data_IF_409851559777
#
_entry.id   IF_409851559777
#
_cell.length_a   1.000
_cell.length_b   1.000
_cell.length_c   1.000
_cell.angle_alpha   90.00
_cell.angle_beta   90.00
_cell.angle_gamma   90.00
#
_symmetry.space_group_name_H-M   'P 1'
#
loop_
_entity.id
_entity.type
_entity.pdbx_description
1 polymer ?
#
# COMPACT_ATOMS: atom_id res chain seq x y z
N UNK A 1 -19.16 16.15 5.25
CA UNK A 1 -17.89 15.79 6.93
C UNK A 1 -17.62 14.35 5.86
N UNK A 2 -15.72 14.63 6.27
CA UNK A 2 -14.99 13.80 5.77
C UNK A 2 -15.33 12.83 6.74
N UNK A 3 -15.17 11.35 6.35
CA UNK A 3 -14.91 10.46 7.02
C UNK A 3 -13.52 10.01 7.87
N UNK A 4 -12.90 9.49 8.85
CA UNK A 4 -11.55 9.33 9.24
C UNK A 4 -11.20 8.63 8.28
N UNK A 5 -9.82 8.78 8.12
CA UNK A 5 -8.76 7.68 7.50
C UNK A 5 -8.07 6.99 8.57
N UNK A 6 -8.12 5.97 8.22
CA UNK A 6 -6.30 4.83 9.05
C UNK A 6 -5.87 4.43 8.12
N UNK A 7 -4.53 4.60 8.66
CA UNK A 7 -3.45 4.50 7.79
C UNK A 7 -2.64 3.18 8.21
N UNK A 8 -2.41 1.93 8.26
CA UNK A 8 -1.60 0.69 8.47
C UNK A 8 -0.33 0.82 7.70
N UNK A 9 1.13 0.95 8.56
CA UNK A 9 2.14 0.91 7.88
C UNK A 9 3.08 -0.20 8.22
N UNK A 10 2.75 -1.09 7.35
CA UNK A 10 3.23 -2.52 7.68
C UNK A 10 4.83 -2.97 7.85
N UNK A 11 5.68 -1.74 7.21
CA UNK A 11 6.95 -1.94 7.37
C UNK A 11 7.68 -3.10 6.83
N UNK A 12 8.91 -3.32 7.14
CA UNK A 12 9.30 -4.51 6.99
C UNK A 12 9.27 -5.78 7.34
N UNK A 13 7.67 -6.56 7.48
CA UNK A 13 7.19 -7.00 7.98
C UNK A 13 6.69 -7.97 7.45
N UNK A 14 6.64 -9.49 8.05
CA UNK A 14 5.64 -10.24 6.72
C UNK A 14 5.97 -10.77 6.05
N UNK A 15 5.30 -12.20 5.04
CA UNK A 15 5.84 -13.11 4.25
C UNK A 15 4.44 -12.65 3.21
N UNK A 16 4.75 -13.64 1.87
CA UNK A 16 3.11 -13.40 1.35
C UNK A 16 2.13 -13.95 2.20
N UNK A 17 2.67 -15.32 2.62
CA UNK A 17 1.31 -16.09 3.30
C UNK A 17 1.19 -15.83 4.55
N UNK A 18 1.73 -14.65 5.54
CA UNK A 18 1.27 -14.24 6.61
C UNK A 18 0.65 -12.71 6.29
N UNK A 19 0.94 -11.99 5.29
CA UNK A 19 0.31 -10.80 4.53
C UNK A 19 -0.94 -11.55 4.27
N UNK A 20 -0.95 -12.49 3.51
CA UNK A 20 -2.36 -13.03 3.18
C UNK A 20 -3.32 -12.97 4.00
N UNK A 21 -2.71 -13.64 5.35
CA UNK A 21 -3.88 -13.90 6.60
C UNK A 21 -3.99 -12.81 7.22
N UNK A 22 -3.16 -12.05 7.30
CA UNK A 22 -4.11 -10.95 7.69
C UNK A 22 -4.87 -9.87 7.17
N UNK A 23 -4.57 -9.76 6.33
CA UNK A 23 -5.42 -9.18 4.82
C UNK A 23 -6.75 -9.64 4.82
N UNK A 24 -7.14 -11.05 5.14
CA UNK A 24 -8.23 -12.39 5.03
C UNK A 24 -8.76 -11.42 6.52
N UNK A 25 -8.11 -11.63 7.65
CA UNK A 25 -8.50 -10.69 8.92
C UNK A 25 -9.56 -9.66 8.93
N UNK A 26 -8.78 -8.87 8.05
CA UNK A 26 -9.24 -7.66 8.14
C UNK A 26 -10.31 -6.98 7.46
N UNK A 27 -10.40 -7.91 6.16
CA UNK A 27 -11.34 -7.94 5.42
C UNK A 27 -12.87 -8.51 6.04
N UNK A 28 -12.63 -9.64 6.68
CA UNK A 28 -13.54 -10.18 7.22
C UNK A 28 -14.15 -9.20 8.72
N UNK A 29 -13.19 -8.35 9.53
CA UNK A 29 -13.76 -7.31 10.28
C UNK A 29 -14.22 -6.19 9.72
N UNK A 30 -13.76 -5.36 8.69
CA UNK A 30 -13.71 -4.12 8.13
C UNK A 30 -15.35 -3.42 8.18
N UNK A 31 -16.77 -4.00 8.09
CA UNK A 31 -17.91 -3.83 7.86
C UNK A 31 -17.99 -2.43 8.14
N UNK A 32 -18.00 -2.06 9.21
CA UNK A 32 -18.29 -0.69 9.99
C UNK A 32 -17.31 0.37 10.44
N UNK A 33 -16.06 -0.20 9.85
CA UNK A 33 -14.74 1.15 9.79
C UNK A 33 -14.80 2.08 9.29
N UNK A 34 -13.82 2.99 9.17
CA UNK A 34 -13.99 4.19 8.33
C UNK A 34 -12.66 3.92 7.17
N UNK A 35 -12.67 4.68 6.17
CA UNK A 35 -11.94 4.24 5.06
C UNK A 35 -10.11 3.81 6.21
N UNK A 36 -10.02 2.82 5.85
CA UNK A 36 -8.57 2.43 5.90
C UNK A 36 -7.30 2.00 4.94
N UNK A 37 -5.99 2.28 4.50
CA UNK A 37 -5.16 2.41 4.04
C UNK A 37 -4.01 1.05 4.57
N UNK A 38 -3.79 0.17 4.04
CA UNK A 38 -2.70 -0.60 4.33
C UNK A 38 -1.32 -0.35 3.32
N UNK A 39 -0.60 -0.67 3.61
CA UNK A 39 0.61 -0.76 3.18
C UNK A 39 1.83 -1.25 3.25
N UNK A 40 1.70 -2.95 3.00
CA UNK A 40 2.52 -3.92 2.88
C UNK A 40 3.78 -3.80 2.02
N UNK A 41 4.80 -4.59 2.42
CA UNK A 41 5.62 -4.49 1.68
C UNK A 41 5.38 -4.78 0.25
N UNK A 42 6.42 -4.61 -0.57
CA UNK A 42 6.07 -4.65 -2.14
C UNK A 42 6.21 -6.23 -2.66
N UNK A 43 6.78 -6.98 -2.00
CA UNK A 43 6.27 -8.64 -2.02
C UNK A 43 5.33 -8.65 -1.34
N UNK A 44 4.57 -8.32 -0.93
CA UNK A 44 2.98 -9.13 -0.10
C UNK A 44 2.00 -8.27 -0.92
N UNK A 45 1.98 -7.01 -1.60
CA UNK A 45 1.24 -6.54 -2.52
C UNK A 45 -0.29 -7.16 -2.99
N UNK A 46 0.70 -8.19 -3.56
CA UNK A 46 -0.22 -8.82 -4.60
C UNK A 46 -1.11 -10.05 -4.06
N UNK A 47 -0.25 -10.31 -3.02
CA UNK A 47 -1.26 -11.80 -1.85
C UNK A 47 -2.05 -10.78 -1.48
N UNK A 48 -2.09 -9.60 -0.68
CA UNK A 48 -2.87 -8.52 0.16
C UNK A 48 -4.05 -8.22 -0.86
N UNK A 49 -3.81 -7.80 -2.19
CA UNK A 49 -4.91 -7.32 -3.23
C UNK A 49 -5.74 -8.60 -3.49
N UNK A 50 -5.45 -9.59 -3.57
CA UNK A 50 -6.73 -10.89 -4.16
C UNK A 50 -7.66 -11.07 -3.14
N UNK A 51 -7.08 -11.31 -1.48
CA UNK A 51 -7.65 -10.80 -0.15
C UNK A 51 -8.64 -9.92 0.23
N UNK A 52 -8.18 -8.74 -0.42
CA UNK A 52 -9.04 -7.81 -0.18
C UNK A 52 -10.32 -7.23 -1.33
N UNK A 53 -9.99 -7.69 -2.20
CA UNK A 53 -10.67 -7.27 -3.58
C UNK A 53 -12.16 -7.15 -3.42
N UNK A 54 -12.73 -7.74 -2.36
CA UNK A 54 -14.39 -7.62 -1.91
C UNK A 54 -13.98 -6.98 -0.96
N UNK A 55 -13.35 -5.95 0.19
CA UNK A 55 -13.47 -5.46 0.85
C UNK A 55 -13.31 -3.82 0.11
N UNK A 56 -14.50 -3.11 0.48
CA UNK A 56 -14.41 -1.77 -0.17
C UNK A 56 -13.97 -0.13 0.69
N UNK A 57 -13.67 -0.19 1.64
CA UNK A 57 -13.54 0.91 2.44
C UNK A 57 -11.68 0.45 2.70
N UNK A 58 -11.47 -0.96 2.39
CA UNK A 58 -9.74 -0.87 2.40
C UNK A 58 -9.08 -0.99 1.45
N UNK A 59 -7.91 0.25 1.03
CA UNK A 59 -7.32 0.68 -0.01
C UNK A 59 -5.55 -0.13 0.32
N UNK A 60 -5.09 -0.25 -0.61
CA UNK A 60 -3.61 -0.50 -0.81
C UNK A 60 -2.88 0.59 -1.18
N UNK A 61 -1.99 0.86 -0.26
CA UNK A 61 -0.48 1.51 -1.10
C UNK A 61 1.01 1.07 -0.66
N UNK A 62 1.69 1.65 -1.11
CA UNK A 62 3.00 0.88 -1.43
C UNK A 62 3.81 2.16 -0.28
N UNK A 63 4.70 1.05 0.31
CA UNK A 63 5.58 1.86 1.30
C UNK A 63 6.60 2.62 0.56
N UNK A 64 6.78 2.97 -0.72
CA UNK A 64 7.74 3.98 -1.26
C UNK A 64 7.26 4.06 -2.79
N UNK A 65 8.06 4.15 -3.40
CA UNK A 65 7.83 5.07 -5.11
C UNK A 65 8.71 5.19 -5.66
N UNK A 66 9.51 4.80 -6.78
CA UNK A 66 10.43 5.71 -7.72
C UNK A 66 9.49 6.84 -8.25
N UNK A 67 10.33 8.08 -8.76
CA UNK A 67 9.71 9.14 -9.41
C UNK A 67 9.96 8.70 -10.70
N UNK A 68 10.85 8.46 -11.12
CA UNK A 68 10.68 7.47 -12.46
C UNK A 68 9.85 6.42 -13.11
N UNK A 69 9.58 6.58 -13.93
CA UNK A 69 8.52 5.84 -15.21
C UNK A 69 9.15 4.35 -15.40
N UNK A 70 10.34 4.68 -15.91
CA UNK A 70 11.00 3.19 -16.10
C UNK A 70 12.46 3.82 -16.28
N UNK A 71 13.29 2.90 -16.56
CA UNK A 71 14.94 2.84 -16.85
C UNK A 71 15.58 2.04 -15.92
N UNK A 72 16.57 2.34 -15.82
CA UNK A 72 18.11 1.52 -15.29
C UNK A 72 17.98 1.98 -13.93
N UNK A 73 17.13 2.28 -13.32
CA UNK A 73 17.18 1.99 -11.82
C UNK A 73 16.73 1.05 -11.09
N UNK A 74 17.58 -0.02 -11.05
CA UNK A 74 17.76 -1.58 -10.59
C UNK A 74 17.32 -1.32 -8.55
N UNK A 75 16.20 -1.98 -8.83
CA UNK A 75 15.57 -1.97 -7.32
C UNK A 75 14.19 -0.80 -6.90
N UNK A 76 14.31 -0.60 -7.63
CA UNK A 76 13.16 0.56 -7.77
C UNK A 76 11.58 0.28 -8.22
N UNK A 77 10.82 0.77 -8.18
CA UNK A 77 9.25 0.55 -8.41
C UNK A 77 8.70 1.55 -8.81
N UNK A 78 8.18 1.84 -10.30
CA UNK A 78 7.22 2.45 -10.41
C UNK A 78 6.11 2.89 -9.92
N UNK A 79 5.56 4.19 -10.28
CA UNK A 79 3.95 4.13 -9.92
C UNK A 79 2.92 3.46 -10.82
N UNK A 80 3.31 3.60 -11.85
CA UNK A 80 3.06 2.18 -12.79
C UNK A 80 2.35 1.01 -12.87
N UNK A 81 3.85 0.62 -11.91
CA UNK A 81 3.84 -1.01 -11.58
C UNK A 81 2.95 -1.31 -10.38
N UNK A 82 3.00 -0.34 -9.65
CA UNK A 82 2.30 -0.37 -8.39
C UNK A 82 0.89 -0.12 -8.68
N UNK A 83 0.42 0.61 -9.65
CA UNK A 83 -0.58 0.77 -10.41
C UNK A 83 -1.58 -0.63 -10.55
N UNK A 84 -0.33 -1.27 -11.53
CA UNK A 84 -0.73 -2.02 -12.01
C UNK A 84 -1.81 -3.43 -11.39
N UNK A 85 -0.42 -3.58 -10.44
CA UNK A 85 -0.77 -4.79 -9.08
C UNK A 85 -2.10 -4.08 -8.12
N UNK A 86 -2.49 -3.33 -7.99
CA UNK A 86 -3.74 -2.70 -7.88
C UNK A 86 -3.40 -1.51 -6.28
N UNK A 87 -2.66 -0.95 -6.39
CA UNK A 87 -2.08 0.34 -5.91
C UNK A 87 -3.00 1.34 -6.16
N UNK A 88 -3.42 1.75 -4.74
CA UNK A 88 -3.85 3.44 -5.17
C UNK A 88 -3.34 4.42 -4.10
N UNK A 89 -2.65 3.99 -3.16
CA UNK A 89 -1.65 5.25 -2.60
C UNK A 89 -0.47 4.73 -2.07
N UNK A 90 0.32 5.78 -1.89
CA UNK A 90 1.69 5.57 -1.26
C UNK A 90 1.97 6.50 -0.33
N UNK A 91 3.06 6.09 0.68
CA UNK A 91 3.33 7.03 1.95
C UNK A 91 5.05 7.47 1.21
N UNK A 92 4.73 8.74 1.53
CA UNK A 92 5.52 9.42 1.47
C UNK A 92 6.29 10.33 2.37
N UNK A 93 7.35 10.73 2.47
CA UNK A 93 7.76 11.81 3.55
C UNK A 93 8.44 10.53 4.93
N UNK A 94 8.63 9.09 4.64
CA UNK A 94 9.70 8.93 5.62
C UNK A 94 10.79 9.70 5.74
N UNK A 95 11.50 9.38 7.40
CA UNK A 95 12.36 10.17 7.24
C UNK A 95 13.74 9.64 6.74
N UNK A 96 13.86 8.68 6.52
CA UNK A 96 14.68 8.32 5.07
C UNK A 96 14.86 8.53 4.16
N UNK A 97 13.39 8.74 3.76
CA UNK A 97 12.83 9.05 2.72
C UNK A 97 12.32 10.22 1.94
N UNK A 98 12.55 11.51 2.91
CA UNK A 98 11.81 12.55 3.09
C UNK A 98 12.37 13.56 1.65
N UNK A 99 13.42 13.83 1.58
CA UNK A 99 14.17 14.38 0.62
C UNK A 99 13.50 13.76 -0.56
N UNK A 100 13.45 12.39 -1.14
CA UNK A 100 13.14 12.05 -2.35
C UNK A 100 11.56 12.11 -3.03
N UNK A 101 10.91 11.68 -1.71
CA UNK A 101 9.33 11.71 -2.10
C UNK A 101 8.47 13.28 -1.09
N UNK A 102 8.27 14.36 -2.03
CA UNK A 102 7.74 15.50 -1.27
C UNK A 102 6.47 15.24 -2.46
N UNK A 103 5.74 14.65 -3.35
CA UNK A 103 4.50 14.33 -4.06
C UNK A 103 3.73 14.07 -3.14
N UNK A 104 2.45 14.05 -3.54
CA UNK A 104 1.25 14.01 -2.36
C UNK A 104 1.03 12.16 -2.01
N UNK A 105 0.28 11.72 -0.88
CA UNK A 105 0.25 9.96 -0.91
C UNK A 105 -0.87 9.43 -1.97
N UNK A 106 -1.20 10.29 -2.79
CA UNK A 106 -2.22 9.41 -3.55
C UNK A 106 -0.90 9.27 -5.06
N UNK A 107 -1.05 8.73 -5.64
CA UNK A 107 -0.60 8.25 -6.67
C UNK A 107 -1.66 8.54 -8.32
#
# INVERSE_FOLDING_TARGET
>A
MAKPLLAGNWKMHGTAKTAAKLAADLANSSGDYPELIVFPPYVCIPAVVTELLAARNIAIGAQNISHHSEGAYTGEISGKMLTDIGCTHVLVGHSERRTYCSESNEL
#
